data_IF_483487315677
#
_entry.id   IF_483487315677
#
_cell.length_a   1.000
_cell.length_b   1.000
_cell.length_c   1.000
_cell.angle_alpha   90.00
_cell.angle_beta   90.00
_cell.angle_gamma   90.00
#
_symmetry.space_group_name_H-M   'P 1'
#
loop_
_entity.id
_entity.type
_entity.pdbx_description
1 polymer ?
#
# COMPACT_ATOMS: atom_id res chain seq x y z
N UNK A 1 4.09 -6.75 -13.59
CA UNK A 1 3.56 -6.74 -11.82
C UNK A 1 3.50 -5.35 -11.07
N UNK A 2 2.65 -5.53 -9.58
CA UNK A 2 2.34 -4.71 -9.70
C UNK A 2 3.56 -3.87 -9.10
N UNK A 3 3.73 -2.35 -9.10
CA UNK A 3 5.35 -1.79 -8.92
C UNK A 3 4.71 -0.84 -7.84
N UNK A 4 5.07 0.69 -7.26
CA UNK A 4 4.71 1.24 -6.97
C UNK A 4 3.40 2.08 -7.44
N UNK A 5 3.41 2.45 -8.39
CA UNK A 5 2.34 3.12 -8.66
C UNK A 5 0.84 1.89 -8.80
N UNK A 6 1.07 0.55 -8.57
CA UNK A 6 -0.20 -0.52 -8.52
C UNK A 6 -0.08 -0.20 -6.88
N UNK A 7 -0.03 0.04 -6.21
CA UNK A 7 -0.37 -0.45 -4.77
C UNK A 7 -1.04 1.24 -4.66
N UNK A 8 -0.50 2.33 -5.04
CA UNK A 8 -0.87 3.58 -5.10
C UNK A 8 -2.52 3.47 -5.98
N UNK A 9 -2.79 3.09 -6.65
CA UNK A 9 -4.00 3.09 -7.77
C UNK A 9 -4.90 2.26 -6.85
N UNK A 10 -4.35 0.83 -6.26
CA UNK A 10 -5.11 0.05 -5.97
C UNK A 10 -5.71 0.26 -4.70
N UNK A 11 -4.98 0.95 -3.60
CA UNK A 11 -5.55 1.46 -2.36
C UNK A 11 -6.60 2.83 -2.50
N UNK A 12 -6.21 3.61 -3.28
CA UNK A 12 -6.97 4.64 -4.05
C UNK A 12 -8.59 4.15 -3.90
N UNK A 13 -8.48 3.41 -4.93
CA UNK A 13 -10.28 2.59 -5.26
C UNK A 13 -10.60 2.71 -3.90
N UNK A 14 -9.99 2.09 -3.30
CA UNK A 14 -10.46 1.63 -1.58
C UNK A 14 -10.86 3.15 -1.00
N UNK A 15 -10.01 3.89 -0.64
CA UNK A 15 -10.07 5.10 0.17
C UNK A 15 -10.88 6.74 -0.73
N UNK A 16 -10.67 6.14 -2.00
CA UNK A 16 -12.10 7.41 -2.66
C UNK A 16 -12.91 6.72 -3.13
N UNK A 17 -13.02 5.61 -2.90
CA UNK A 17 -14.54 4.95 -3.96
C UNK A 17 -14.40 4.60 -4.97
N UNK A 18 -15.36 3.72 -5.71
CA UNK A 18 -15.15 3.55 -7.36
C UNK A 18 -16.60 3.18 -7.86
N UNK A 19 -16.78 3.87 -9.58
CA UNK A 19 -18.13 3.21 -9.66
C UNK A 19 -17.83 1.64 -10.17
N UNK A 20 -19.12 1.18 -10.11
CA UNK A 20 -19.08 -0.39 -10.10
C UNK A 20 -19.19 -0.91 -11.67
N UNK A 21 -18.42 -1.63 -12.34
CA UNK A 21 -18.40 -1.77 -13.59
C UNK A 21 -18.52 -0.35 -14.17
N UNK A 22 -18.14 0.59 -14.09
CA UNK A 22 -17.96 1.79 -14.88
C UNK A 22 -19.61 2.37 -14.60
N UNK A 23 -20.30 1.74 -13.79
CA UNK A 23 -21.92 2.67 -14.06
C UNK A 23 -21.73 3.97 -12.55
N UNK A 24 -21.89 5.04 -13.45
CA UNK A 24 -21.50 6.33 -12.03
C UNK A 24 -22.91 6.26 -11.31
N UNK A 25 -24.14 5.31 -11.46
CA UNK A 25 -25.24 5.51 -10.40
C UNK A 25 -24.89 4.32 -9.44
N UNK A 26 -23.85 3.61 -9.99
CA UNK A 26 -23.54 2.21 -8.55
C UNK A 26 -22.41 2.74 -8.78
N UNK A 27 -22.24 3.04 -7.17
CA UNK A 27 -20.79 3.03 -6.53
C UNK A 27 -20.64 2.72 -5.25
N UNK A 28 -19.53 1.70 -5.20
CA UNK A 28 -18.69 1.19 -3.64
C UNK A 28 -18.43 2.79 -3.67
N UNK A 29 -18.81 3.00 -2.21
CA UNK A 29 -18.37 4.10 -1.25
C UNK A 29 -16.60 4.02 -0.85
N UNK A 30 -16.00 5.09 -0.43
CA UNK A 30 -15.03 5.56 0.14
C UNK A 30 -14.79 4.70 1.65
N UNK A 31 -13.69 3.96 1.93
CA UNK A 31 -13.60 3.78 3.40
C UNK A 31 -13.05 4.85 4.18
N UNK A 32 -12.85 5.14 5.32
CA UNK A 32 -11.95 5.82 6.35
C UNK A 32 -10.50 4.98 6.17
N UNK A 33 -9.56 5.91 6.46
CA UNK A 33 -8.13 5.60 5.95
C UNK A 33 -7.54 4.91 7.00
N UNK A 34 -8.16 4.73 8.23
CA UNK A 34 -7.46 3.99 9.40
C UNK A 34 -8.50 2.40 8.83
N UNK A 35 -9.41 2.60 7.86
CA UNK A 35 -9.83 0.38 7.84
C UNK A 35 -8.80 0.37 6.75
N UNK A 36 -8.25 0.88 6.35
CA UNK A 36 -6.83 0.33 4.92
C UNK A 36 -5.91 0.25 4.95
N UNK A 37 -5.17 -0.95 4.58
CA UNK A 37 -3.85 -1.14 4.34
C UNK A 37 -3.25 -2.07 3.22
N UNK A 38 -2.52 -2.55 3.06
CA UNK A 38 -1.75 -2.71 2.07
C UNK A 38 -1.11 -4.07 1.82
N UNK A 39 -1.72 -5.16 1.27
CA UNK A 39 -1.11 -6.40 1.35
C UNK A 39 -0.27 -7.10 0.69
N UNK A 40 1.12 -7.24 1.21
CA UNK A 40 2.30 -7.54 0.19
C UNK A 40 3.08 -9.08 0.86
N UNK A 41 3.53 -9.66 -0.23
CA UNK A 41 4.69 -10.84 -0.07
C UNK A 41 5.95 -10.37 0.90
N UNK A 42 6.04 -10.90 1.75
CA UNK A 42 7.08 -10.80 3.21
C UNK A 42 8.49 -10.78 2.36
N UNK A 43 8.82 -11.64 1.10
CA UNK A 43 9.86 -12.00 0.03
C UNK A 43 9.37 -12.43 -0.82
N UNK A 44 10.66 -12.85 -1.69
CA UNK A 44 10.13 -12.77 -3.43
C UNK A 44 9.52 -14.44 -2.93
N UNK A 45 9.80 -15.29 -2.04
CA UNK A 45 9.19 -16.90 -2.01
C UNK A 45 7.90 -16.83 -1.28
N UNK A 46 7.65 -15.82 -0.65
CA UNK A 46 6.54 -15.73 -0.37
C UNK A 46 5.05 -15.57 -1.03
N UNK A 47 5.57 -15.60 -2.66
CA UNK A 47 4.86 -15.30 -3.81
C UNK A 47 4.80 -14.38 -4.80
N UNK A 48 4.12 -14.25 -5.79
CA UNK A 48 4.20 -13.33 -7.33
C UNK A 48 3.37 -12.38 -6.37
N UNK A 49 4.30 -10.87 -6.82
CA UNK A 49 3.35 -9.71 -6.39
C UNK A 49 4.80 -8.99 -5.49
N UNK A 50 5.64 -9.90 -5.09
CA UNK A 50 6.61 -8.71 -4.65
C UNK A 50 6.99 -7.83 -4.70
N UNK A 51 7.29 -6.37 -4.26
CA UNK A 51 7.89 -5.45 -4.29
C UNK A 51 8.87 -5.09 -3.27
N UNK A 52 10.44 -4.58 -3.22
CA UNK A 52 11.10 -4.43 -2.27
C UNK A 52 10.31 -3.29 -1.79
N UNK A 53 11.18 -3.24 -0.17
CA UNK A 53 10.76 -2.34 0.91
C UNK A 53 10.84 -0.64 0.24
N UNK A 54 11.80 -0.05 -0.79
CA UNK A 54 12.05 0.90 -1.13
C UNK A 54 10.58 1.66 -2.22
N UNK A 55 9.90 0.61 -3.03
CA UNK A 55 9.10 0.79 -3.66
C UNK A 55 7.55 0.83 -2.98
N UNK A 56 7.29 -0.25 -1.98
CA UNK A 56 6.48 0.04 -1.20
C UNK A 56 6.44 1.18 0.08
N UNK A 57 7.53 1.67 0.44
CA UNK A 57 7.55 3.09 1.40
C UNK A 57 7.60 4.65 0.46
N UNK A 58 7.67 4.06 -1.37
CA UNK A 58 7.56 5.28 -1.83
C UNK A 58 5.78 5.79 -2.26
N UNK A 59 5.21 4.08 -2.23
CA UNK A 59 4.15 4.02 -2.67
C UNK A 59 2.88 4.43 -1.55
N UNK A 60 3.51 3.97 0.04
CA UNK A 60 3.15 4.70 1.25
C UNK A 60 3.06 6.34 1.08
N UNK A 61 4.24 6.92 1.06
CA UNK A 61 4.75 8.63 0.86
C UNK A 61 3.68 8.93 0.12
N UNK A 62 3.35 8.37 -0.89
CA UNK A 62 2.69 9.05 -2.14
C UNK A 62 1.11 9.09 -1.45
N UNK A 63 0.56 7.92 -0.70
CA UNK A 63 -0.87 8.02 -0.28
C UNK A 63 -1.12 8.45 1.18
N UNK A 64 0.22 8.93 2.05
CA UNK A 64 0.23 9.33 3.14
C UNK A 64 0.58 11.14 3.08
N UNK A 65 1.70 11.07 2.15
CA UNK A 65 2.13 12.83 2.40
C UNK A 65 1.84 13.33 0.87
N UNK A 66 1.32 12.56 -0.49
CA UNK A 66 1.25 13.12 -1.83
C UNK A 66 2.53 13.13 -2.12
N UNK A 67 3.93 12.75 -1.48
CA UNK A 67 5.39 12.85 -2.23
C UNK A 67 5.80 11.57 -2.82
N UNK A 68 6.53 11.77 -3.53
CA UNK A 68 7.19 10.35 -4.65
C UNK A 68 6.45 9.77 -5.20
N UNK A 69 5.02 10.60 -5.47
CA UNK A 69 4.18 9.66 -6.73
C UNK A 69 5.17 9.44 -8.00
N UNK A 70 4.71 8.31 -8.61
CA UNK A 70 4.91 7.86 -9.76
C UNK A 70 3.89 8.60 -10.95
N UNK A 71 3.35 8.08 -11.86
CA UNK A 71 2.97 8.38 -12.63
C UNK A 71 1.01 8.49 -12.57
N UNK A 72 0.55 7.23 -11.56
CA UNK A 72 -0.58 7.54 -11.40
C UNK A 72 -0.62 8.45 -9.95
N UNK A 73 -1.96 9.54 -9.87
CA UNK A 73 -2.30 10.64 -8.95
C UNK A 73 -3.04 10.30 -8.16
N UNK A 74 -3.28 9.77 -7.18
CA UNK A 74 -4.42 9.53 -6.43
C UNK A 74 -4.71 10.43 -5.63
N UNK A 75 -6.10 10.44 -5.92
CA UNK A 75 -7.69 10.97 -5.63
C UNK A 75 -7.22 12.23 -4.32
N UNK A 76 -6.54 11.49 -3.53
CA UNK A 76 -6.24 12.78 -2.05
C UNK A 76 -4.94 12.64 -1.45
N UNK A 77 -4.98 12.93 -0.39
CA UNK A 77 -3.68 12.34 0.47
C UNK A 77 -4.06 12.18 1.71
N UNK A 78 -3.88 10.82 1.93
CA UNK A 78 -4.51 10.15 3.15
C UNK A 78 -3.39 9.77 4.21
N UNK A 79 -3.27 10.68 5.35
CA UNK A 79 -2.04 10.40 6.53
C UNK A 79 -2.18 9.65 7.52
N UNK A 80 -3.89 9.22 7.58
CA UNK A 80 -4.48 7.55 8.39
C UNK A 80 -4.50 6.97 7.54
N UNK A 81 -3.68 6.30 6.85
CA UNK A 81 -3.86 4.96 6.69
C UNK A 81 -3.03 4.05 7.41
N UNK A 82 -3.75 3.15 7.69
CA UNK A 82 -3.55 1.89 8.59
C UNK A 82 -2.10 1.34 8.91
N UNK A 83 -1.58 0.91 7.38
CA UNK A 83 -0.31 0.49 7.53
C UNK A 83 -0.14 -0.72 6.61
N UNK A 84 0.76 -1.25 6.78
CA UNK A 84 0.89 -2.64 5.81
C UNK A 84 0.78 -3.89 6.37
N UNK A 85 0.09 -5.15 5.54
CA UNK A 85 -0.10 -6.40 6.22
C UNK A 85 1.00 -7.12 5.30
N UNK A 86 1.75 -8.69 5.95
CA UNK A 86 2.29 -8.96 4.96
C UNK A 86 1.98 -10.49 5.42
N UNK A 87 2.14 -11.27 3.88
CA UNK A 87 2.15 -13.14 3.90
C UNK A 87 3.52 -13.08 3.50
N UNK A 88 4.25 -13.99 4.62
CA UNK A 88 4.07 -14.39 6.29
C UNK A 88 5.20 -13.57 7.16
N UNK A 89 4.45 -13.52 8.42
CA UNK A 89 5.86 -13.37 9.38
C UNK A 89 6.84 -14.72 9.60
N UNK A 90 6.59 -16.02 9.08
CA UNK A 90 7.21 -17.24 8.34
C UNK A 90 8.18 -16.74 7.69
N UNK A 91 7.67 -16.09 6.30
CA UNK A 91 8.53 -15.70 5.04
C UNK A 91 9.55 -14.20 5.29
N UNK A 92 8.90 -13.70 6.25
CA UNK A 92 10.03 -12.78 7.00
C UNK A 92 10.95 -13.20 7.55
N UNK A 93 10.92 -13.97 8.63
CA UNK A 93 11.91 -14.62 9.34
C UNK A 93 12.95 -15.51 8.75
N UNK A 94 12.19 -16.04 7.58
CA UNK A 94 13.26 -16.60 6.33
C UNK A 94 14.27 -15.97 5.44
N UNK A 95 13.37 -14.66 5.77
CA UNK A 95 14.21 -13.46 4.84
C UNK A 95 15.09 -12.38 5.85
N UNK A 96 15.14 -12.83 6.63
CA UNK A 96 16.09 -12.12 7.86
C UNK A 96 15.41 -11.08 7.78
N UNK A 97 14.37 -11.00 8.55
CA UNK A 97 13.23 -9.86 9.20
C UNK A 97 13.32 -8.64 8.23
N UNK A 98 13.72 -8.76 6.15
CA UNK A 98 13.86 -7.41 6.22
C UNK A 98 12.50 -6.69 6.15
N UNK A 99 11.07 -7.31 5.97
CA UNK A 99 10.49 -6.81 5.76
C UNK A 99 9.71 -6.24 7.24
N UNK A 100 9.96 -6.24 8.22
CA UNK A 100 9.42 -6.09 9.77
C UNK A 100 10.53 -5.10 10.24
N UNK A 101 11.59 -5.07 9.99
CA UNK A 101 12.67 -4.04 10.35
C UNK A 101 12.54 -2.93 9.28
N UNK A 102 12.82 -3.40 7.84
CA UNK A 102 12.76 -1.92 7.18
C UNK A 102 10.85 -1.02 7.53
N UNK A 103 10.05 -1.87 7.04
CA UNK A 103 8.59 -1.33 7.71
C UNK A 103 8.20 -0.88 8.64
N UNK A 104 9.44 -0.96 9.93
CA UNK A 104 8.35 -0.84 11.24
C UNK A 104 9.35 0.71 11.45
N UNK A 105 10.75 0.65 11.32
CA UNK A 105 11.25 1.97 10.99
C UNK A 105 10.90 2.95 10.60
N UNK A 106 10.48 2.46 8.98
CA UNK A 106 9.58 3.37 8.24
C UNK A 106 8.47 4.26 8.83
N UNK A 107 7.57 3.36 9.18
CA UNK A 107 6.18 3.88 9.83
C UNK A 107 6.74 4.80 11.54
N UNK A 108 7.41 4.06 11.87
CA UNK A 108 8.01 5.13 13.02
C UNK A 108 8.64 6.62 12.46
N UNK A 109 8.44 6.55 11.96
CA UNK A 109 9.45 7.88 11.30
C UNK A 109 8.14 8.72 10.29
N UNK A 110 7.00 8.29 10.25
CA UNK A 110 5.82 8.43 9.15
C UNK A 110 5.24 9.84 9.68
N UNK A 111 5.24 10.99 9.73
CA UNK A 111 4.86 12.62 10.16
C UNK A 111 4.44 13.05 9.30
#
# INVERSE_FOLDING_TARGET
MGGHDFHVAMTDMLLAGFPIMGNPANVFPPLRQDQVAIGLPASVNAGNGFTTASEVQKAFDCLAKGSNCGTYRPRGVYPGLRGLMAWSINWDTFNGYEFSRSHRAYLDALT
#
